data_IF_592784693302
#
_entry.id   IF_592784693302
#
_cell.length_a   1.000
_cell.length_b   1.000
_cell.length_c   1.000
_cell.angle_alpha   90.00
_cell.angle_beta   90.00
_cell.angle_gamma   90.00
#
_symmetry.space_group_name_H-M   'P 1'
#
loop_
_entity.id
_entity.type
_entity.pdbx_description
1 polymer ?
#
# COMPACT_ATOMS: atom_id res chain seq x y z
N UNK A 1 -3.90 11.49 -3.56
CA UNK A 1 -2.32 10.95 -3.72
C UNK A 1 -3.05 9.51 -3.29
N UNK A 2 -2.23 8.26 -4.06
CA UNK A 2 -2.81 7.03 -3.71
C UNK A 2 -1.36 6.04 -3.78
N UNK A 3 -1.34 4.67 -2.98
CA UNK A 3 -0.19 4.26 -3.01
C UNK A 3 1.02 3.78 -4.04
N UNK A 4 -0.28 3.94 -5.13
CA UNK A 4 0.80 3.92 -6.79
C UNK A 4 1.28 4.98 -7.20
N UNK A 5 0.89 6.06 -6.72
CA UNK A 5 1.50 7.62 -7.06
C UNK A 5 2.42 7.83 -6.40
N UNK A 6 2.37 7.72 -4.71
CA UNK A 6 3.44 7.85 -4.15
C UNK A 6 4.70 6.95 -4.29
N UNK A 7 4.58 5.83 -4.84
CA UNK A 7 5.68 5.27 -5.21
C UNK A 7 6.49 5.18 -6.58
N UNK A 8 5.48 5.41 -7.71
CA UNK A 8 5.87 6.48 -8.93
C UNK A 8 6.96 7.90 -8.42
N UNK A 9 6.36 8.77 -7.59
CA UNK A 9 7.29 9.79 -7.22
C UNK A 9 8.84 9.84 -5.99
N UNK A 10 8.40 8.45 -5.69
CA UNK A 10 9.51 8.50 -4.58
C UNK A 10 10.16 7.03 -5.51
N UNK A 11 10.33 7.37 -6.69
CA UNK A 11 11.04 5.98 -7.46
C UNK A 11 11.19 4.82 -6.79
N UNK A 12 10.07 4.38 -5.54
CA UNK A 12 10.37 3.01 -5.17
C UNK A 12 9.40 1.91 -5.59
N UNK A 13 9.79 1.11 -5.27
CA UNK A 13 9.64 -0.63 -5.89
C UNK A 13 8.39 -1.39 -5.06
N UNK A 14 8.87 -1.08 -4.00
CA UNK A 14 7.62 -2.02 -3.47
C UNK A 14 7.06 -0.94 -2.08
N UNK A 15 5.68 -1.51 -2.24
CA UNK A 15 4.45 -0.64 -1.05
C UNK A 15 3.54 -1.54 -0.60
N UNK A 16 3.19 -1.65 0.41
CA UNK A 16 2.17 -2.08 1.11
C UNK A 16 0.81 -0.90 1.39
N UNK A 17 0.03 -1.58 1.56
CA UNK A 17 -1.45 -1.05 1.97
C UNK A 17 -2.34 -1.85 3.06
N UNK A 18 -2.55 -1.21 4.05
CA UNK A 18 -3.34 -1.91 5.10
C UNK A 18 -4.66 -1.16 5.33
N UNK A 19 -6.11 -1.91 5.81
CA UNK A 19 -6.94 -1.63 5.86
C UNK A 19 -7.67 -2.27 7.53
N UNK A 20 -7.62 -1.22 8.01
CA UNK A 20 -8.26 -2.16 9.48
C UNK A 20 -10.23 -1.96 9.28
N UNK A 21 -10.76 -3.32 9.35
CA UNK A 21 -11.98 -3.83 9.78
C UNK A 21 -12.34 -4.30 11.29
N UNK A 22 -13.48 -3.03 11.46
CA UNK A 22 -13.79 -3.09 12.70
C UNK A 22 -13.66 -4.57 13.52
N UNK A 23 -13.48 -4.27 14.95
CA UNK A 23 -13.43 -5.78 15.65
C UNK A 23 -12.35 -6.46 16.00
N UNK A 24 -11.33 -5.98 15.75
CA UNK A 24 -9.96 -5.81 16.11
C UNK A 24 -9.02 -6.58 14.73
N UNK A 25 -9.60 -6.76 13.52
CA UNK A 25 -8.72 -6.87 12.66
C UNK A 25 -8.36 -5.99 11.66
N UNK A 26 -7.23 -6.82 10.79
CA UNK A 26 -6.76 -5.82 9.55
C UNK A 26 -6.36 -6.82 8.45
N UNK A 27 -6.97 -6.23 6.85
CA UNK A 27 -6.32 -6.91 6.07
C UNK A 27 -5.34 -5.97 5.24
N UNK A 28 -3.95 -6.29 4.70
CA UNK A 28 -3.02 -6.23 3.88
C UNK A 28 -2.67 -7.03 2.66
N UNK A 29 -2.23 -5.48 1.50
CA UNK A 29 -1.51 -6.05 0.49
C UNK A 29 -0.48 -5.59 0.32
N UNK A 30 0.71 -6.25 -0.65
CA UNK A 30 2.09 -5.91 -1.15
C UNK A 30 1.70 -5.84 -2.23
N UNK A 31 2.23 -4.55 -3.01
CA UNK A 31 2.32 -4.49 -4.10
C UNK A 31 3.68 -4.00 -4.79
N UNK A 32 4.18 -4.64 -5.94
CA UNK A 32 5.24 -4.08 -6.76
C UNK A 32 5.06 -3.30 -7.87
N UNK A 33 6.03 -2.10 -8.05
CA UNK A 33 5.95 -1.06 -9.04
C UNK A 33 6.63 -1.70 -10.32
N UNK A 34 6.17 -1.84 -11.52
CA UNK A 34 7.22 -2.21 -12.66
C UNK A 34 7.38 -0.87 -13.34
#
# INVERSE_FOLDING_TARGET
ITLINVLKQNNAKLGAAAICNGGGGASAIVIERN
#
